data_IF_643045519875
#
_entry.id   IF_643045519875
#
_cell.length_a   1.000
_cell.length_b   1.000
_cell.length_c   1.000
_cell.angle_alpha   90.00
_cell.angle_beta   90.00
_cell.angle_gamma   90.00
#
_symmetry.space_group_name_H-M   'P 1'
#
loop_
_entity.id
_entity.type
_entity.pdbx_description
1 polymer ?
#
# COMPACT_ATOMS: atom_id res chain seq x y z
N UNK A 1 13.48 -10.14 -9.75
CA UNK A 1 12.47 -9.10 -10.57
C UNK A 1 11.99 -8.29 -8.89
N UNK A 2 12.46 -6.99 -9.01
CA UNK A 2 12.18 -5.89 -7.74
C UNK A 2 11.04 -5.21 -8.36
N UNK A 3 10.05 -4.85 -7.98
CA UNK A 3 9.21 -3.86 -7.78
C UNK A 3 9.58 -2.17 -6.94
N UNK A 4 10.06 -1.53 -7.68
CA UNK A 4 9.95 -0.41 -7.48
C UNK A 4 8.62 0.73 -7.61
N UNK A 5 7.87 0.58 -6.33
CA UNK A 5 6.29 1.69 -6.39
C UNK A 5 7.00 2.88 -6.91
N UNK A 6 6.81 3.31 -7.49
CA UNK A 6 6.80 4.82 -7.95
C UNK A 6 5.35 5.00 -7.98
N UNK A 7 5.05 5.88 -6.65
CA UNK A 7 3.39 6.20 -5.91
C UNK A 7 3.20 7.57 -7.25
N UNK A 8 1.95 6.43 -7.18
CA UNK A 8 1.15 7.53 -8.54
C UNK A 8 1.22 9.09 -7.71
N UNK A 9 1.21 9.78 -9.14
CA UNK A 9 0.85 10.46 -8.39
C UNK A 9 -0.34 10.86 -7.96
N UNK A 10 -0.14 11.43 -6.00
CA UNK A 10 -2.00 11.39 -5.37
C UNK A 10 -2.33 12.39 -6.48
N UNK A 11 -3.61 12.03 -6.35
CA UNK A 11 -4.97 13.33 -6.73
C UNK A 11 -4.72 14.54 -6.19
N UNK A 12 -3.89 14.41 -4.88
CA UNK A 12 -3.42 15.58 -4.01
C UNK A 12 -2.37 16.02 -4.30
N UNK A 13 -1.70 15.45 -5.36
CA UNK A 13 -0.14 15.70 -5.50
C UNK A 13 0.03 17.18 -6.64
N UNK A 14 -1.18 17.05 -7.40
CA UNK A 14 -1.42 18.27 -8.22
C UNK A 14 -1.87 19.15 -7.75
N UNK A 15 -1.50 20.01 -6.66
CA UNK A 15 -1.94 21.37 -6.33
C UNK A 15 -2.65 22.48 -7.08
N UNK A 16 -2.37 22.11 -8.45
CA UNK A 16 -2.67 23.06 -9.57
C UNK A 16 -4.39 23.25 -9.75
N UNK A 17 -5.00 22.34 -9.91
CA UNK A 17 -6.12 22.48 -9.84
C UNK A 17 -7.46 22.89 -8.78
N UNK A 18 -6.56 22.92 -7.74
CA UNK A 18 -7.44 23.41 -6.44
C UNK A 18 -8.51 24.31 -6.26
N UNK A 19 -9.80 24.81 -6.54
CA UNK A 19 -10.41 26.28 -6.21
C UNK A 19 -11.25 25.76 -5.26
N UNK A 20 -11.09 26.90 -4.00
CA UNK A 20 -11.11 26.73 -2.62
C UNK A 20 -12.91 28.00 -2.85
N UNK A 21 -13.77 26.72 -2.91
CA UNK A 21 -14.90 27.04 -2.85
C UNK A 21 -15.21 28.08 -1.57
N UNK A 22 -15.29 27.31 -0.02
CA UNK A 22 -15.48 27.96 1.09
C UNK A 22 -13.85 28.33 2.11
N UNK A 23 -13.98 29.07 2.74
CA UNK A 23 -12.91 28.84 4.10
C UNK A 23 -13.02 28.50 5.02
N UNK A 24 -14.33 27.30 5.19
CA UNK A 24 -14.14 26.85 6.26
C UNK A 24 -13.39 26.15 7.40
N UNK A 25 -13.38 26.32 8.92
CA UNK A 25 -12.65 26.25 9.97
C UNK A 25 -13.00 24.67 10.31
N UNK A 26 -12.08 23.49 10.55
CA UNK A 26 -12.49 22.46 11.20
C UNK A 26 -12.01 22.71 12.25
N UNK A 27 -13.36 21.90 12.70
CA UNK A 27 -13.50 21.98 14.46
C UNK A 27 -12.31 20.70 14.71
N UNK A 28 -11.37 20.69 15.40
CA UNK A 28 -10.76 19.77 16.41
C UNK A 28 -10.98 18.85 17.18
N UNK A 29 -12.10 19.33 17.63
CA UNK A 29 -13.14 18.25 18.72
C UNK A 29 -13.27 16.88 18.49
N UNK A 30 -13.51 16.88 17.06
CA UNK A 30 -14.20 16.02 15.62
C UNK A 30 -12.86 14.99 14.94
N UNK A 31 -12.53 14.23 14.85
CA UNK A 31 -11.43 13.52 14.43
C UNK A 31 -10.19 13.50 15.07
N UNK A 32 -8.85 13.14 13.95
CA UNK A 32 -7.87 13.62 14.83
C UNK A 32 -7.02 13.46 13.11
N UNK A 33 -5.42 14.20 13.10
CA UNK A 33 -4.74 14.14 12.19
C UNK A 33 -4.04 12.57 12.10
N UNK A 34 -4.01 12.00 11.01
CA UNK A 34 -2.92 10.26 10.66
C UNK A 34 -1.74 10.95 11.89
N UNK A 35 -0.92 11.29 12.15
CA UNK A 35 0.08 11.61 12.71
C UNK A 35 -0.28 11.77 14.33
N UNK A 36 -1.90 11.90 14.90
CA UNK A 36 -1.84 12.14 16.36
C UNK A 36 -3.36 10.85 16.55
N UNK A 37 -2.86 10.22 15.59
CA UNK A 37 -3.58 8.51 15.75
C UNK A 37 -3.11 8.15 17.09
N UNK A 38 -3.60 7.03 17.84
CA UNK A 38 -3.24 6.19 18.95
C UNK A 38 -2.46 4.54 17.86
N UNK A 39 -1.71 3.74 18.58
CA UNK A 39 -1.56 2.87 17.80
C UNK A 39 -2.80 2.26 17.40
N UNK A 40 -3.26 1.68 18.27
CA UNK A 40 -4.54 1.06 17.74
C UNK A 40 -5.61 1.66 16.60
N UNK A 41 -5.68 2.61 16.58
CA UNK A 41 -6.11 3.21 15.13
C UNK A 41 -5.19 3.14 14.12
N UNK A 42 -3.92 3.60 14.58
CA UNK A 42 -3.25 3.29 12.97
C UNK A 42 -3.20 1.90 12.48
N UNK A 43 -3.07 0.61 13.14
CA UNK A 43 -3.35 -0.75 13.46
C UNK A 43 -4.79 -0.37 12.49
N UNK A 44 -5.84 -0.20 13.08
CA UNK A 44 -7.28 -0.63 12.20
C UNK A 44 -7.50 0.33 10.87
N UNK A 45 -6.40 1.50 10.69
CA UNK A 45 -6.37 2.12 9.38
C UNK A 45 -4.98 2.53 8.62
N UNK A 46 -4.47 1.43 8.77
CA UNK A 46 -2.86 1.43 8.08
C UNK A 46 -2.43 1.00 7.08
N UNK A 47 -1.65 1.27 6.25
CA UNK A 47 -0.79 0.86 4.96
C UNK A 47 0.26 0.44 5.50
N UNK A 48 1.10 -0.69 5.66
CA UNK A 48 2.54 -0.88 5.62
C UNK A 48 2.79 -1.15 3.92
N UNK A 49 4.48 -0.16 3.58
CA UNK A 49 4.70 -0.52 2.50
C UNK A 49 6.01 -1.37 2.50
N UNK A 50 5.25 -2.69 2.31
CA UNK A 50 6.09 -3.78 2.60
C UNK A 50 6.96 -4.22 1.41
N UNK A 51 8.09 -4.44 1.60
CA UNK A 51 9.29 -5.24 0.69
C UNK A 51 9.16 -6.84 0.26
N UNK A 52 8.54 -7.35 -0.10
CA UNK A 52 8.21 -8.71 -0.18
C UNK A 52 9.52 -9.70 -0.14
N UNK A 53 10.05 -10.78 0.75
CA UNK A 53 11.06 -11.25 0.58
C UNK A 53 10.73 -12.67 -1.09
N UNK A 54 11.40 -12.98 -1.77
CA UNK A 54 11.34 -14.31 -2.66
C UNK A 54 11.16 -15.12 -1.88
N UNK A 55 10.21 -16.06 -2.33
CA UNK A 55 9.89 -17.54 -2.20
C UNK A 55 8.39 -17.79 -1.07
N UNK A 56 8.47 -16.49 0.09
CA UNK A 56 6.92 -16.87 0.21
C UNK A 56 5.44 -16.47 -0.35
N UNK A 57 4.45 -17.06 -0.98
CA UNK A 57 3.51 -16.57 -1.92
C UNK A 57 2.90 -14.68 -1.33
N UNK A 58 2.46 -14.15 -1.94
CA UNK A 58 2.16 -12.71 -1.49
C UNK A 58 0.73 -12.78 0.15
N UNK A 59 0.17 -13.75 -0.49
CA UNK A 59 -0.94 -14.03 0.69
C UNK A 59 -0.02 -14.65 1.93
N UNK A 60 0.53 -15.38 2.13
CA UNK A 60 1.61 -16.14 3.07
C UNK A 60 2.11 -14.39 3.89
N UNK A 61 2.77 -13.89 3.10
CA UNK A 61 3.60 -12.56 3.99
C UNK A 61 2.62 -12.03 4.81
N UNK A 62 1.08 -11.70 4.12
CA UNK A 62 0.72 -11.18 4.73
C UNK A 62 -0.51 -11.32 5.74
N UNK A 63 -0.43 -12.91 5.93
CA UNK A 63 -0.55 -13.75 7.25
C UNK A 63 0.73 -14.11 7.87
N UNK A 64 1.51 -13.80 8.04
CA UNK A 64 2.39 -13.26 8.63
C UNK A 64 2.38 -11.91 9.59
N UNK A 65 2.56 -11.04 8.13
CA UNK A 65 1.83 -9.51 9.14
C UNK A 65 0.91 -9.61 10.10
N UNK A 66 -0.27 -10.06 9.32
CA UNK A 66 -1.41 -10.38 10.51
C UNK A 66 -1.15 -11.42 12.30
N UNK A 67 -0.57 -12.24 11.90
CA UNK A 67 0.00 -13.13 13.24
C UNK A 67 0.81 -12.24 13.85
N UNK A 68 2.03 -11.53 13.30
CA UNK A 68 2.94 -10.57 13.97
C UNK A 68 2.35 -9.55 15.02
N UNK A 69 1.41 -8.58 14.35
CA UNK A 69 0.70 -7.79 15.01
C UNK A 69 -0.19 -7.74 15.56
N UNK A 70 -1.12 -9.50 15.36
CA UNK A 70 -1.89 -10.10 15.97
C UNK A 70 -3.47 -9.11 15.84
N UNK A 71 -3.67 -9.23 14.73
CA UNK A 71 -4.97 -8.49 14.18
C UNK A 71 -5.70 -9.05 13.49
N UNK A 72 -6.81 -8.97 13.31
CA UNK A 72 -8.48 -9.99 12.63
C UNK A 72 -7.90 -9.38 11.19
N UNK A 73 -8.14 -8.57 10.66
CA UNK A 73 -8.09 -8.33 9.24
C UNK A 73 -6.47 -7.99 8.73
N UNK A 74 -6.02 -8.29 7.82
CA UNK A 74 -4.71 -7.87 6.82
C UNK A 74 -5.34 -8.38 5.43
N UNK A 75 -4.89 -7.51 4.23
CA UNK A 75 -4.93 -8.02 2.93
C UNK A 75 -4.05 -7.12 1.91
N UNK A 76 -3.32 -7.32 0.99
CA UNK A 76 -2.58 -6.76 0.12
C UNK A 76 -3.54 -6.49 -1.23
N UNK A 77 -2.52 -5.97 -2.33
CA UNK A 77 -3.12 -5.05 -3.25
C UNK A 77 -1.94 -5.74 -4.55
N UNK A 78 -2.06 -6.44 -5.31
CA UNK A 78 -1.01 -6.81 -6.88
C UNK A 78 -0.80 -8.31 -6.27
N UNK A 79 -0.57 -9.42 -6.62
CA UNK A 79 0.12 -10.70 -6.30
C UNK A 79 1.17 -10.55 -6.53
N UNK A 80 2.15 -11.02 -5.83
CA UNK A 80 3.69 -11.15 -6.28
C UNK A 80 3.72 -12.50 -6.27
N UNK A 81 4.26 -13.23 -7.50
CA UNK A 81 4.71 -14.24 -7.75
C UNK A 81 5.69 -14.80 -6.55
N UNK A 82 5.95 -15.66 -5.99
CA UNK A 82 6.50 -16.65 -5.19
C UNK A 82 8.00 -16.18 -5.31
N UNK A 83 9.12 -16.00 -6.32
CA UNK A 83 10.37 -15.57 -6.67
C UNK A 83 10.11 -13.83 -6.66
N UNK A 84 9.51 -13.09 -7.09
CA UNK A 84 9.50 -11.75 -7.13
C UNK A 84 9.51 -10.97 -5.77
N UNK A 85 10.64 -10.15 -6.01
CA UNK A 85 10.20 -9.30 -4.58
C UNK A 85 9.85 -7.56 -4.95
N UNK A 86 10.05 -7.23 -3.90
CA UNK A 86 9.46 -5.79 -4.04
C UNK A 86 8.38 -5.16 -3.03
N UNK A 87 7.44 -4.52 -3.86
CA UNK A 87 6.87 -3.20 -2.85
C UNK A 87 5.03 -4.25 -3.13
N UNK A 88 5.30 -4.63 -1.75
CA UNK A 88 3.57 -5.04 -1.72
C UNK A 88 2.46 -4.61 -0.80
N UNK A 89 1.44 -3.46 -1.32
CA UNK A 89 0.74 -2.73 0.14
C UNK A 89 0.02 -3.54 0.79
N UNK A 90 0.29 -3.47 2.04
CA UNK A 90 -0.52 -4.76 3.01
C UNK A 90 -1.22 -3.74 3.81
N UNK A 91 -2.53 -3.42 3.53
CA UNK A 91 -3.71 -2.78 4.31
C UNK A 91 -4.10 -3.62 5.24
N UNK A 92 -4.30 -3.20 6.88
CA UNK A 92 -4.85 -3.28 8.22
C UNK A 92 -5.93 -2.89 8.08
N UNK A 93 -6.59 -3.72 9.22
CA UNK A 93 -7.62 -3.97 9.38
C UNK A 93 -8.86 -3.21 8.79
N UNK A 94 -9.24 -1.84 9.22
CA UNK A 94 -10.58 -1.33 7.86
C UNK A 94 -9.89 -0.52 6.87
N UNK A 95 -8.70 -0.30 6.59
CA UNK A 95 -7.88 0.32 5.66
C UNK A 95 -7.77 -0.82 4.48
N UNK A 96 -8.06 -2.47 4.51
CA UNK A 96 -8.30 -3.08 3.77
C UNK A 96 -9.71 -2.67 2.05
N UNK A 97 -10.25 -2.09 2.40
CA UNK A 97 -11.10 -1.37 1.78
C UNK A 97 -10.87 -0.30 0.36
N UNK A 98 -9.24 -0.38 0.46
CA UNK A 98 -8.78 0.58 0.00
C UNK A 98 -7.47 0.03 -1.51
N UNK A 99 -7.96 -1.22 -1.33
CA UNK A 99 -7.15 -2.30 -1.76
C UNK A 99 -7.17 -2.16 -2.98
N UNK A 100 -8.99 -2.58 -3.54
CA UNK A 100 -9.71 -2.34 -4.99
C UNK A 100 -8.75 -0.82 -6.15
N UNK A 101 -8.47 -0.17 -5.24
CA UNK A 101 -8.36 1.03 -5.46
C UNK A 101 -6.59 1.27 -6.04
N UNK A 102 -5.97 0.38 -5.21
CA UNK A 102 -4.50 -0.21 -5.44
C UNK A 102 -4.40 -1.04 -6.57
N UNK A 103 -4.85 -1.81 -6.84
CA UNK A 103 -5.23 -2.68 -7.60
C UNK A 103 -5.04 -2.37 -9.15
N UNK A 104 -6.08 -1.55 -9.11
CA UNK A 104 -6.32 -0.42 -10.52
C UNK A 104 -4.74 0.07 -10.47
N UNK A 105 -3.63 0.78 -9.73
CA UNK A 105 -3.15 1.76 -9.86
C UNK A 105 -1.98 1.13 -10.82
N UNK A 106 -1.11 1.86 -11.47
CA UNK A 106 0.05 1.65 -12.29
C UNK A 106 1.01 1.01 -11.29
N UNK A 107 1.55 -0.18 -12.18
CA UNK A 107 3.15 -1.06 -11.15
C UNK A 107 4.24 -0.91 -12.14
N UNK A 108 5.21 -0.71 -11.58
CA UNK A 108 6.75 -0.96 -11.82
C UNK A 108 7.75 -1.81 -11.83
N UNK A 109 8.48 -2.13 -12.74
CA UNK A 109 9.35 -3.36 -12.46
C UNK A 109 10.55 -3.34 -12.99
N UNK A 110 11.45 -4.07 -11.99
CA UNK A 110 13.07 -4.11 -12.48
C UNK A 110 13.06 -5.75 -12.78
N UNK A 111 13.47 -5.93 -13.93
CA UNK A 111 13.23 -7.33 -14.67
C UNK A 111 14.18 -8.11 -15.42
N UNK A 112 15.05 -9.08 -15.05
CA UNK A 112 16.37 -9.58 -16.30
C UNK A 112 14.97 -10.36 -17.17
N UNK A 113 15.51 -10.43 -17.88
CA UNK A 113 15.11 -11.08 -19.64
C UNK A 113 16.00 -12.15 -19.76
N UNK A 114 15.73 -13.32 -20.30
CA UNK A 114 17.14 -14.36 -20.81
C UNK A 114 16.46 -14.39 -22.26
N UNK A 115 17.04 -14.25 -23.22
CA UNK A 115 16.30 -14.65 -24.74
C UNK A 115 17.58 -16.45 -24.68
N UNK A 116 16.91 -16.90 -25.60
CA UNK A 116 17.33 -18.31 -25.80
C UNK A 116 18.26 -18.39 -27.07
N UNK A 117 18.46 -17.63 -27.56
CA UNK A 117 19.20 -17.15 -28.61
C UNK A 117 20.08 -15.59 -29.02
N UNK A 118 21.11 -15.74 -29.79
CA UNK A 118 22.14 -14.87 -29.92
C UNK A 118 20.98 -13.84 -30.28
N UNK A 119 21.38 -12.55 -30.45
CA UNK A 119 20.68 -11.26 -30.97
C UNK A 119 21.67 -10.15 -31.92
#
# INVERSE_FOLDING_TARGET
MTLIFSPPKLTFDDKQSLKVLSRDVTDFKWGKMPSARTIDELLNYGIINLDKPPNPTSHEVVSYVKRILNIPKAGHSGTLDPQVTGILPTALGKATRILDTLLLAGKEYVGNMRIHADV
#
